data_IF_874650464821
#
_entry.id   IF_874650464821
#
_cell.length_a   1.000
_cell.length_b   1.000
_cell.length_c   1.000
_cell.angle_alpha   90.00
_cell.angle_beta   90.00
_cell.angle_gamma   90.00
#
_symmetry.space_group_name_H-M   'P 1'
#
loop_
_entity.id
_entity.type
_entity.pdbx_description
1 polymer ?
#
# COMPACT_ATOMS: atom_id res chain seq x y z
N UNK A 1 67.32 28.03 -4.69
CA UNK A 1 67.87 27.17 -5.46
C UNK A 1 68.43 25.81 -4.54
N UNK A 2 66.90 24.90 -3.82
CA UNK A 2 67.55 24.27 -2.81
C UNK A 2 67.37 22.66 -3.34
N UNK A 3 68.26 22.22 -3.33
CA UNK A 3 68.59 20.63 -3.66
C UNK A 3 67.64 19.70 -3.04
N UNK A 4 66.17 19.42 -3.85
CA UNK A 4 65.13 18.34 -3.24
C UNK A 4 65.33 16.92 -3.76
N UNK A 5 66.27 16.26 -4.41
CA UNK A 5 66.32 15.04 -4.57
C UNK A 5 67.71 14.70 -3.51
N UNK A 6 67.17 14.32 -2.39
CA UNK A 6 67.94 13.16 -1.12
C UNK A 6 66.43 12.46 -0.66
N UNK A 7 66.36 11.28 -1.12
CA UNK A 7 65.58 9.99 -0.84
C UNK A 7 66.06 9.99 0.55
N UNK A 8 65.02 9.39 1.19
CA UNK A 8 65.27 9.26 2.94
C UNK A 8 65.64 7.65 2.70
N UNK A 9 67.06 7.41 3.09
CA UNK A 9 67.55 5.49 2.96
C UNK A 9 66.28 4.42 4.07
N UNK A 10 65.64 5.42 4.34
CA UNK A 10 64.80 4.32 5.85
C UNK A 10 63.30 3.89 4.40
N UNK A 11 63.18 4.93 4.13
CA UNK A 11 61.98 4.78 2.58
C UNK A 11 62.20 3.32 1.64
N UNK A 12 61.91 2.45 1.54
CA UNK A 12 62.01 1.36 0.39
C UNK A 12 61.63 1.75 -1.14
N UNK A 13 62.41 1.73 -2.23
CA UNK A 13 62.28 2.73 -3.24
C UNK A 13 60.99 2.65 -4.12
N UNK A 14 60.72 3.51 -5.04
CA UNK A 14 59.36 2.57 -5.88
C UNK A 14 58.87 1.30 -6.52
N UNK A 15 60.40 0.92 -6.35
CA UNK A 15 60.77 -0.50 -7.58
C UNK A 15 60.70 -1.50 -6.36
N UNK A 16 60.67 -1.25 -5.11
CA UNK A 16 59.82 -2.25 -4.27
C UNK A 16 58.82 -3.15 -4.64
N UNK A 17 58.79 -3.95 -5.15
CA UNK A 17 58.04 -5.04 -5.11
C UNK A 17 57.74 -5.90 -4.17
N UNK A 18 56.96 -5.83 -2.84
CA UNK A 18 56.77 -6.41 -2.01
C UNK A 18 56.57 -8.03 -2.29
N UNK A 19 57.26 -8.77 -2.34
CA UNK A 19 57.01 -10.27 -2.38
C UNK A 19 56.60 -11.20 -1.45
N UNK A 20 55.54 -11.94 -1.25
CA UNK A 20 55.13 -12.61 -0.46
C UNK A 20 56.04 -13.69 0.01
N UNK A 21 56.33 -14.10 0.91
CA UNK A 21 56.66 -15.22 1.69
C UNK A 21 55.87 -16.68 1.12
N UNK A 22 56.52 -17.42 0.66
CA UNK A 22 55.25 -18.65 0.50
C UNK A 22 55.30 -19.38 2.09
N UNK A 23 54.72 -18.71 3.51
CA UNK A 23 54.43 -19.05 4.37
C UNK A 23 53.13 -20.18 3.97
N UNK A 24 53.22 -21.15 5.43
CA UNK A 24 52.22 -22.45 5.31
C UNK A 24 51.28 -21.65 6.14
N UNK A 25 50.17 -21.48 5.86
CA UNK A 25 48.54 -21.37 6.43
C UNK A 25 48.70 -21.74 7.88
N UNK A 26 48.88 -20.93 8.92
CA UNK A 26 49.01 -21.86 10.60
C UNK A 26 47.72 -22.66 10.19
N UNK A 27 48.04 -24.10 10.94
CA UNK A 27 47.03 -25.23 11.10
C UNK A 27 45.87 -25.13 11.65
N UNK A 28 45.59 -23.81 13.03
CA UNK A 28 44.45 -23.39 13.58
C UNK A 28 43.41 -22.92 12.32
N UNK A 29 43.89 -22.29 11.44
CA UNK A 29 43.19 -21.49 10.39
C UNK A 29 42.25 -23.12 9.71
N UNK A 30 43.02 -23.83 9.08
CA UNK A 30 42.52 -25.02 8.43
C UNK A 30 41.53 -25.75 9.53
N UNK A 31 41.67 -26.18 10.30
CA UNK A 31 40.87 -26.60 11.51
C UNK A 31 39.56 -25.45 11.96
N UNK A 32 39.76 -24.36 11.47
CA UNK A 32 38.27 -23.27 11.34
C UNK A 32 37.75 -23.53 10.15
N UNK A 33 37.99 -23.52 9.20
CA UNK A 33 37.81 -23.84 7.66
C UNK A 33 36.79 -25.50 7.61
N UNK A 34 37.33 -26.64 8.27
CA UNK A 34 36.90 -27.31 8.56
C UNK A 34 35.85 -27.43 9.49
N UNK A 35 35.67 -26.76 10.18
CA UNK A 35 34.69 -26.98 11.23
C UNK A 35 33.55 -26.25 10.64
N UNK A 36 33.76 -24.68 9.53
CA UNK A 36 32.51 -24.41 9.05
C UNK A 36 32.16 -25.19 7.39
N UNK A 37 32.87 -26.19 7.23
CA UNK A 37 32.74 -26.82 6.17
C UNK A 37 31.30 -28.00 6.86
N UNK A 38 31.85 -28.79 8.05
CA UNK A 38 31.37 -29.41 8.26
C UNK A 38 29.82 -28.90 9.25
N UNK A 39 30.05 -27.90 9.83
CA UNK A 39 28.68 -27.05 10.09
C UNK A 39 27.41 -26.72 8.96
N UNK A 40 28.22 -26.25 8.25
CA UNK A 40 27.28 -26.09 6.67
C UNK A 40 26.64 -26.91 6.11
N UNK A 41 27.12 -28.33 5.94
CA UNK A 41 27.00 -29.35 5.59
C UNK A 41 25.97 -29.88 6.33
N UNK A 42 26.03 -29.83 7.77
CA UNK A 42 25.03 -30.76 8.94
C UNK A 42 23.86 -29.32 8.84
N UNK A 43 24.17 -28.55 8.67
CA UNK A 43 22.40 -27.34 7.97
C UNK A 43 21.92 -28.11 7.33
N UNK A 44 22.46 -27.63 5.77
CA UNK A 44 22.02 -28.11 4.76
C UNK A 44 20.94 -29.54 4.80
N UNK A 45 21.94 -29.90 5.71
CA UNK A 45 21.31 -31.82 5.55
C UNK A 45 19.82 -31.51 7.32
N UNK A 46 20.22 -30.75 7.95
CA UNK A 46 19.18 -30.36 8.96
C UNK A 46 17.85 -29.58 8.10
N UNK A 47 18.22 -28.67 7.50
CA UNK A 47 17.59 -27.98 6.56
C UNK A 47 16.88 -29.10 5.37
N UNK A 48 17.07 -29.50 4.74
CA UNK A 48 16.61 -30.67 3.94
C UNK A 48 15.89 -31.81 4.35
N UNK A 49 16.14 -31.80 6.19
CA UNK A 49 15.08 -33.19 6.57
C UNK A 49 13.72 -31.98 7.41
N UNK A 50 13.79 -31.13 7.33
CA UNK A 50 12.59 -30.44 7.99
C UNK A 50 11.90 -30.15 6.83
N UNK A 51 12.40 -29.78 5.51
CA UNK A 51 11.63 -29.57 4.42
C UNK A 51 10.73 -30.29 4.39
N UNK A 52 11.82 -32.01 4.21
CA UNK A 52 10.99 -33.26 3.66
C UNK A 52 9.91 -33.42 4.57
N UNK A 53 10.39 -33.08 6.01
CA UNK A 53 9.24 -33.58 7.26
C UNK A 53 7.81 -32.37 7.04
N UNK A 54 7.77 -30.88 6.61
CA UNK A 54 7.01 -29.73 6.50
C UNK A 54 6.39 -30.74 5.21
N UNK A 55 7.14 -30.97 3.89
CA UNK A 55 6.03 -31.33 2.53
C UNK A 55 5.50 -32.79 2.70
N UNK A 56 5.87 -33.38 4.30
CA UNK A 56 4.94 -35.05 4.08
C UNK A 56 3.81 -34.26 5.40
N UNK A 57 4.21 -33.59 6.15
CA UNK A 57 2.92 -32.86 7.03
C UNK A 57 1.82 -32.18 6.17
N UNK A 58 2.21 -31.36 4.89
CA UNK A 58 1.70 -30.70 4.18
C UNK A 58 0.85 -31.92 2.99
N UNK A 59 1.61 -32.90 2.86
CA UNK A 59 0.49 -33.95 1.77
C UNK A 59 0.00 -34.82 2.98
N UNK A 60 0.07 -34.74 4.21
CA UNK A 60 -1.11 -35.47 5.15
C UNK A 60 -2.26 -34.48 5.67
N UNK A 61 -1.89 -33.18 5.43
CA UNK A 61 -2.96 -32.45 5.52
C UNK A 61 -3.49 -31.66 4.42
N UNK A 62 -3.03 -31.75 3.25
CA UNK A 62 -3.97 -31.71 2.09
C UNK A 62 -4.73 -33.06 2.24
N UNK A 63 -4.06 -34.25 2.22
CA UNK A 63 -5.23 -35.75 2.25
C UNK A 63 -5.91 -35.62 3.37
N UNK A 64 -6.14 -34.70 4.57
CA UNK A 64 -7.26 -34.93 5.10
C UNK A 64 -8.20 -33.34 4.68
N UNK A 65 -7.62 -32.45 4.35
CA UNK A 65 -8.60 -30.99 3.17
C UNK A 65 -9.37 -31.85 2.07
N UNK A 66 -8.43 -32.75 1.63
CA UNK A 66 -9.06 -33.61 0.33
C UNK A 66 -9.99 -34.37 0.72
N UNK A 67 -9.89 -35.30 1.68
CA UNK A 67 -11.02 -35.74 2.50
C UNK A 67 -12.45 -35.51 2.87
N UNK A 68 -12.04 -33.34 3.06
CA UNK A 68 -13.15 -33.10 3.42
C UNK A 68 -13.66 -32.19 2.19
N UNK A 69 -12.81 -32.21 1.15
CA UNK A 69 -13.66 -31.34 -0.09
C UNK A 69 -13.41 -32.44 -1.34
N UNK A 70 -14.63 -32.94 -1.46
CA UNK A 70 -14.70 -33.58 -2.21
C UNK A 70 -15.91 -32.48 -3.23
N UNK A 71 -14.88 -32.42 -5.06
CA UNK A 71 -15.48 -30.85 -5.69
C UNK A 71 -17.27 -31.51 -5.96
N UNK A 72 -17.79 -30.86 -4.91
CA UNK A 72 -19.28 -30.46 -5.45
C UNK A 72 -19.59 -29.20 -6.57
N UNK A 73 -19.82 -29.63 -7.65
CA UNK A 73 -20.21 -28.38 -8.31
C UNK A 73 -21.37 -27.78 -8.15
N UNK A 74 -21.33 -27.28 -7.11
CA UNK A 74 -22.83 -26.35 -6.28
C UNK A 74 -22.77 -24.98 -6.83
N UNK A 75 -24.11 -25.50 -6.99
CA UNK A 75 -24.90 -23.50 -7.45
C UNK A 75 -24.89 -23.12 -6.22
N UNK A 76 -24.95 -21.27 -5.74
CA UNK A 76 -24.63 -20.49 -5.59
C UNK A 76 -25.83 -20.74 -3.87
N UNK A 77 -25.46 -20.86 -3.03
CA UNK A 77 -25.66 -21.15 -1.74
C UNK A 77 -26.34 -20.22 -1.46
N UNK A 78 -27.79 -19.72 -1.11
CA UNK A 78 -28.96 -18.30 -0.84
C UNK A 78 -28.13 -17.38 -0.29
N UNK A 79 -27.43 -18.03 0.87
CA UNK A 79 -27.25 -16.80 2.05
C UNK A 79 -25.79 -16.32 1.67
N UNK A 80 -24.59 -17.02 0.51
CA UNK A 80 -23.22 -16.71 0.62
C UNK A 80 -23.47 -15.03 0.45
N UNK A 81 -23.98 -14.06 -0.65
CA UNK A 81 -23.77 -12.66 -0.63
C UNK A 81 -24.05 -11.69 0.87
N UNK A 82 -24.92 -12.66 1.85
CA UNK A 82 -25.24 -12.25 3.42
C UNK A 82 -23.89 -11.91 4.06
N UNK A 83 -23.14 -13.52 4.15
CA UNK A 83 -22.12 -13.56 4.71
C UNK A 83 -20.90 -12.78 4.24
N UNK A 84 -20.67 -12.70 2.69
CA UNK A 84 -19.81 -12.04 2.06
C UNK A 84 -19.82 -10.83 2.37
N UNK A 85 -21.10 -9.77 2.38
CA UNK A 85 -21.69 -8.51 2.93
C UNK A 85 -20.96 -8.15 4.25
N UNK A 86 -21.40 -9.41 5.72
CA UNK A 86 -20.88 -8.87 7.04
C UNK A 86 -19.39 -8.89 6.78
N UNK A 87 -18.84 -9.42 5.90
CA UNK A 87 -17.07 -9.89 6.16
C UNK A 87 -16.53 -8.59 5.22
N UNK A 88 -16.73 -7.71 4.66
CA UNK A 88 -16.15 -6.95 3.52
C UNK A 88 -17.23 -5.40 3.68
N UNK A 89 -18.45 -5.38 4.03
CA UNK A 89 -18.81 -4.05 3.69
C UNK A 89 -19.65 -3.73 5.30
N UNK A 90 -20.24 -3.97 6.22
CA UNK A 90 -20.76 -3.97 7.18
C UNK A 90 -19.76 -3.45 8.22
N UNK A 91 -18.97 -3.27 8.17
CA UNK A 91 -18.00 -2.55 9.13
C UNK A 91 -18.10 -0.97 8.63
N UNK A 92 -18.49 -0.23 7.49
CA UNK A 92 -18.88 1.10 6.99
C UNK A 92 -20.24 1.10 6.95
N UNK A 93 -21.22 0.39 6.17
CA UNK A 93 -22.28 0.43 5.95
C UNK A 93 -23.33 -0.21 6.49
N UNK A 94 -22.76 -0.56 8.09
CA UNK A 94 -23.76 -1.54 9.20
C UNK A 94 -24.51 -2.68 8.34
N UNK A 95 -24.75 -3.42 9.58
CA UNK A 95 -24.88 -5.11 9.38
C UNK A 95 -26.66 -4.95 8.53
N UNK A 96 -27.27 -3.71 7.96
CA UNK A 96 -28.45 -3.93 7.27
C UNK A 96 -28.44 -3.20 6.52
N UNK A 97 -27.11 -2.28 6.14
CA UNK A 97 -26.35 -1.37 4.91
C UNK A 97 -27.48 0.22 5.57
N UNK A 98 -27.78 0.17 6.57
CA UNK A 98 -28.00 1.75 6.82
C UNK A 98 -27.10 2.68 7.11
N UNK A 99 -25.94 2.49 6.48
CA UNK A 99 -25.13 3.37 6.29
C UNK A 99 -24.78 4.77 7.69
N UNK A 100 -24.20 5.62 8.08
CA UNK A 100 -23.98 6.42 8.80
C UNK A 100 -24.49 8.24 8.37
N UNK A 101 -25.50 8.50 9.47
CA UNK A 101 -25.24 9.87 8.26
C UNK A 101 -24.57 10.43 8.22
N UNK A 102 -24.35 11.22 7.45
CA UNK A 102 -23.41 12.47 6.60
C UNK A 102 -21.69 11.85 6.49
N UNK A 103 -21.74 10.92 6.69
CA UNK A 103 -20.59 9.77 6.34
C UNK A 103 -20.13 8.78 5.43
N UNK A 104 -21.14 7.75 5.85
CA UNK A 104 -21.50 6.70 4.69
C UNK A 104 -22.70 6.23 4.19
N UNK A 105 -23.18 6.10 2.99
CA UNK A 105 -24.35 6.50 2.36
C UNK A 105 -25.32 4.86 2.85
N UNK A 106 -26.35 5.11 3.43
CA UNK A 106 -27.55 3.84 3.18
C UNK A 106 -26.90 2.74 1.78
N UNK A 107 -27.27 1.98 1.89
CA UNK A 107 -27.23 0.89 0.64
C UNK A 107 -28.70 -0.09 0.86
N UNK A 108 -29.46 0.59 2.21
CA UNK A 108 -31.08 0.23 1.80
C UNK A 108 -32.13 1.48 1.64
N UNK A 109 -33.00 0.98 0.97
CA UNK A 109 -33.50 2.45 0.48
C UNK A 109 -33.50 3.37 -0.09
N UNK A 110 -32.05 3.19 -1.20
CA UNK A 110 -31.45 4.01 -1.38
C UNK A 110 -31.87 4.83 -2.92
N UNK A 111 -31.80 5.52 -2.89
CA UNK A 111 -31.82 6.08 -4.71
C UNK A 111 -31.18 5.31 -6.07
N UNK A 112 -29.67 5.36 -5.51
CA UNK A 112 -29.06 5.10 -6.43
C UNK A 112 -29.05 3.34 -6.37
N UNK A 113 -29.36 2.88 -5.39
CA UNK A 113 -29.83 1.22 -5.89
C UNK A 113 -30.30 1.06 -6.25
N UNK A 114 -32.03 1.67 -5.80
CA UNK A 114 -33.36 1.55 -5.89
C UNK A 114 -32.86 1.59 -8.47
N UNK A 115 -32.48 2.89 -8.57
CA UNK A 115 -32.25 2.85 -10.04
C UNK A 115 -31.32 2.27 -10.62
N UNK A 116 -30.40 1.98 -9.90
CA UNK A 116 -28.90 1.03 -10.74
C UNK A 116 -29.40 0.03 -10.56
N UNK A 117 -29.60 -1.00 -9.63
CA UNK A 117 -29.60 -2.04 -9.20
C UNK A 117 -28.41 -3.07 -8.72
N UNK A 118 -28.48 -4.08 -9.17
CA UNK A 118 -26.99 -4.99 -9.30
C UNK A 118 -26.33 -4.86 -10.09
N UNK A 119 -26.08 -4.16 -10.93
CA UNK A 119 -25.30 -3.52 -12.03
C UNK A 119 -24.31 -2.59 -11.93
N UNK A 120 -25.13 -1.44 -10.83
CA UNK A 120 -24.68 0.03 -10.66
C UNK A 120 -24.17 -0.69 -9.46
N UNK A 121 -24.74 -1.43 -8.73
CA UNK A 121 -23.65 -1.85 -7.28
C UNK A 121 -22.06 -2.54 -7.84
N UNK A 122 -22.45 -3.83 -8.90
CA UNK A 122 -21.14 -3.80 -9.59
C UNK A 122 -20.35 -2.87 -10.08
N UNK A 123 -20.75 -2.11 -10.76
CA UNK A 123 -19.66 -0.96 -10.80
C UNK A 123 -19.09 -0.21 -10.23
N UNK A 124 -19.76 -0.04 -8.90
CA UNK A 124 -19.19 0.65 -7.65
C UNK A 124 -18.20 -0.10 -6.57
N UNK A 125 -18.70 -1.29 -6.68
CA UNK A 125 -17.74 -2.38 -5.74
C UNK A 125 -16.21 -2.45 -7.00
N UNK A 126 -16.56 -2.43 -8.13
CA UNK A 126 -15.41 -3.26 -8.75
C UNK A 126 -14.50 -1.59 -9.11
N UNK A 127 -14.99 -0.50 -8.95
CA UNK A 127 -14.12 0.94 -9.09
C UNK A 127 -14.20 1.57 -8.24
N UNK A 128 -14.36 1.63 -6.76
CA UNK A 128 -14.47 2.09 -5.90
C UNK A 128 -15.73 3.52 -5.78
N UNK A 129 -15.68 4.71 -4.90
CA UNK A 129 -16.36 5.75 -5.02
C UNK A 129 -16.09 7.29 -4.69
N UNK A 130 -15.53 8.09 -4.89
CA UNK A 130 -15.02 9.29 -4.34
C UNK A 130 -15.54 10.56 -4.80
N UNK A 131 -16.08 11.98 -3.59
CA UNK A 131 -16.28 12.86 -3.71
C UNK A 131 -17.91 12.86 -3.71
N UNK A 132 -18.52 14.14 -4.16
CA UNK A 132 -19.68 14.26 -3.49
C UNK A 132 -20.47 13.62 -4.18
N UNK A 133 -21.73 12.75 -3.50
CA UNK A 133 -22.85 12.15 -3.73
C UNK A 133 -23.84 12.77 -3.29
N UNK A 134 -25.39 12.69 -3.76
CA UNK A 134 -26.75 12.54 -2.77
C UNK A 134 -27.32 11.48 -2.69
N UNK A 135 -27.47 11.38 -1.69
CA UNK A 135 -28.46 9.61 -1.85
C UNK A 135 -29.26 9.84 -1.07
N UNK A 136 -30.66 9.65 -1.35
CA UNK A 136 -31.98 9.97 -0.45
C UNK A 136 -32.36 11.63 -0.33
N UNK A 137 -31.83 12.36 -0.79
CA UNK A 137 -31.97 13.76 -0.36
C UNK A 137 -30.33 14.42 0.53
N UNK A 138 -30.10 13.21 1.38
CA UNK A 138 -28.41 13.67 2.54
C UNK A 138 -26.92 13.64 1.45
N UNK A 139 -26.33 14.44 1.47
CA UNK A 139 -25.05 14.71 1.13
C UNK A 139 -24.02 13.65 1.80
N UNK A 140 -23.43 12.49 1.06
CA UNK A 140 -22.10 12.06 1.02
C UNK A 140 -20.89 12.89 0.31
N UNK A 141 -19.82 12.87 0.92
CA UNK A 141 -18.40 13.11 0.34
C UNK A 141 -17.49 12.34 1.34
N UNK A 142 -17.65 11.19 1.51
CA UNK A 142 -16.64 9.65 1.43
C UNK A 142 -16.21 8.65 0.88
N UNK A 143 -15.01 8.36 1.15
CA UNK A 143 -14.25 7.51 0.19
C UNK A 143 -14.71 6.24 -0.17
N UNK A 144 -15.42 5.29 -1.09
CA UNK A 144 -15.79 3.88 -0.90
C UNK A 144 -14.70 3.07 -1.58
N UNK A 145 -13.50 2.15 -1.40
CA UNK A 145 -11.98 1.44 -1.98
C UNK A 145 -12.84 0.49 -3.20
N UNK A 146 -11.94 0.01 -3.63
CA UNK A 146 -12.48 -0.59 -4.55
C UNK A 146 -12.02 -1.61 -4.18
N UNK A 147 -13.03 -2.96 -4.39
CA UNK A 147 -12.57 -4.43 -3.86
C UNK A 147 -12.54 -5.60 -5.06
N UNK A 148 -12.23 -4.79 -6.41
CA UNK A 148 -11.92 -5.85 -7.92
C UNK A 148 -10.63 -6.47 -7.42
N UNK A 149 -9.81 -6.25 -6.39
CA UNK A 149 -8.25 -7.33 -6.17
C UNK A 149 -9.38 -8.38 -5.15
N UNK A 150 -9.83 -7.89 -4.38
CA UNK A 150 -9.98 -8.87 -3.31
C UNK A 150 -11.10 -9.99 -3.31
N UNK A 151 -11.91 -9.96 -4.33
CA UNK A 151 -13.02 -10.24 -4.17
C UNK A 151 -13.53 -10.71 -5.60
N UNK A 152 -13.68 -12.16 -6.08
CA UNK A 152 -13.78 -12.44 -7.12
C UNK A 152 -15.39 -12.60 -8.08
N UNK A 153 -14.93 -13.22 -8.96
CA UNK A 153 -16.30 -12.24 -9.64
C UNK A 153 -17.59 -12.96 -9.63
N UNK A 154 -17.80 -14.35 -8.76
CA UNK A 154 -19.02 -15.01 -8.25
C UNK A 154 -19.23 -14.28 -6.99
N UNK A 155 -18.14 -13.70 -5.74
CA UNK A 155 -18.39 -13.15 -4.78
C UNK A 155 -18.90 -11.54 -4.73
N UNK A 156 -18.42 -11.07 -5.99
CA UNK A 156 -19.27 -9.79 -6.43
C UNK A 156 -20.37 -9.51 -6.74
N UNK A 157 -20.79 -10.76 -7.35
CA UNK A 157 -22.22 -10.95 -8.07
C UNK A 157 -23.17 -11.66 -6.72
N UNK A 158 -22.17 -12.32 -5.95
CA UNK A 158 -23.50 -12.47 -4.90
C UNK A 158 -23.63 -11.36 -3.74
N UNK A 159 -22.74 -10.51 -3.35
CA UNK A 159 -22.67 -9.04 -2.84
C UNK A 159 -24.02 -8.21 -3.83
N UNK A 160 -23.36 -7.82 -4.96
CA UNK A 160 -24.41 -7.31 -5.89
C UNK A 160 -26.28 -7.43 -5.87
N UNK A 161 -26.14 -8.92 -5.95
CA UNK A 161 -27.39 -9.57 -5.67
C UNK A 161 -28.05 -9.35 -4.55
N UNK A 162 -27.59 -9.65 -3.48
CA UNK A 162 -27.79 -9.45 -1.90
C UNK A 162 -28.25 -7.89 -1.66
N UNK A 163 -27.74 -7.41 -2.17
CA UNK A 163 -27.91 -5.43 -1.50
C UNK A 163 -28.56 -5.35 -2.66
N UNK A 164 -29.33 -5.55 -3.92
CA UNK A 164 -30.53 -5.56 -4.78
C UNK A 164 -31.57 -6.55 -4.45
N UNK A 165 -31.51 -7.16 -4.04
CA UNK A 165 -32.52 -8.15 -3.41
C UNK A 165 -32.96 -7.99 -1.97
N UNK A 166 -31.98 -8.28 -0.96
CA UNK A 166 -32.58 -8.61 0.53
C UNK A 166 -32.18 -7.58 0.74
N UNK A 167 -31.93 -6.28 0.94
CA UNK A 167 -31.82 -5.18 1.23
C UNK A 167 -33.02 -4.18 0.88
N UNK A 168 -33.23 -4.40 -0.44
CA UNK A 168 -33.82 -3.52 -1.50
C UNK A 168 -35.32 -4.12 -1.97
N UNK A 169 -35.40 -5.31 -1.95
CA UNK A 169 -36.84 -5.72 -2.65
C UNK A 169 -36.77 -6.05 -4.23
N UNK A 170 -35.14 -5.79 -4.79
CA UNK A 170 -35.04 -5.50 -6.25
C UNK A 170 -34.81 -6.70 -6.96
N UNK A 171 -35.08 -7.00 -8.11
CA UNK A 171 -35.36 -8.05 -8.97
C UNK A 171 -34.63 -8.24 -9.79
N UNK A 172 -33.49 -6.98 -9.59
CA UNK A 172 -31.95 -7.04 -10.28
C UNK A 172 -31.42 -7.99 -10.02
N UNK A 173 -30.89 -8.50 -10.99
CA UNK A 173 -29.54 -9.12 -10.70
C UNK A 173 -28.04 -9.42 -11.78
N UNK A 174 -27.14 -9.74 -11.34
CA UNK A 174 -25.75 -10.14 -11.80
C UNK A 174 -25.69 -11.34 -11.79
N UNK A 175 -24.72 -11.70 -13.04
CA UNK A 175 -24.18 -13.26 -13.11
C UNK A 175 -22.73 -13.13 -13.06
N UNK A 176 -21.95 -13.95 -12.26
CA UNK A 176 -20.57 -14.03 -12.81
C UNK A 176 -19.87 -13.74 -13.82
N UNK A 177 -20.19 -14.15 -14.91
CA UNK A 177 -19.69 -13.89 -16.45
C UNK A 177 -19.95 -12.30 -16.04
N UNK A 178 -21.10 -11.52 -15.72
CA UNK A 178 -21.29 -10.42 -16.48
C UNK A 178 -20.51 -9.14 -15.62
N UNK A 179 -20.17 -10.19 -14.06
CA UNK A 179 -18.84 -9.25 -13.63
C UNK A 179 -17.74 -9.29 -13.81
N UNK A 180 -17.19 -10.38 -14.47
CA UNK A 180 -15.84 -10.53 -15.34
C UNK A 180 -15.78 -9.50 -16.95
N UNK A 181 -16.81 -9.16 -17.58
CA UNK A 181 -16.91 -8.57 -18.38
C UNK A 181 -16.93 -7.05 -17.69
N UNK A 182 -17.10 -6.78 -17.09
CA UNK A 182 -17.21 -5.62 -16.07
C UNK A 182 -15.73 -5.16 -15.42
N UNK A 183 -15.42 -6.35 -14.85
CA UNK A 183 -13.96 -5.96 -14.46
C UNK A 183 -12.79 -5.93 -15.67
N UNK A 184 -12.98 -6.39 -16.89
CA UNK A 184 -11.97 -6.00 -18.06
C UNK A 184 -12.52 -5.17 -18.31
N UNK A 185 -13.68 -4.46 -18.54
CA UNK A 185 -13.67 -2.97 -19.09
C UNK A 185 -13.02 -1.90 -18.02
N UNK A 186 -13.34 -2.08 -16.75
CA UNK A 186 -12.98 -1.80 -16.12
C UNK A 186 -11.64 -1.32 -15.34
N UNK A 187 -10.35 -1.95 -15.55
CA UNK A 187 -9.57 -2.80 -15.27
C UNK A 187 -8.50 -0.97 -14.98
N UNK A 188 -8.42 -0.30 -16.08
CA UNK A 188 -7.61 0.69 -16.37
C UNK A 188 -8.04 2.31 -16.15
N UNK A 189 -9.58 1.61 -15.62
CA UNK A 189 -10.43 3.67 -15.03
C UNK A 189 -10.45 3.93 -13.87
N UNK A 190 -10.25 5.18 -13.86
CA UNK A 190 -10.31 6.04 -12.28
C UNK A 190 -11.69 5.13 -11.43
N UNK A 191 -11.38 5.55 -10.24
CA UNK A 191 -12.83 5.68 -9.55
C UNK A 191 -13.90 6.19 -10.00
N UNK A 192 -15.25 6.26 -9.45
CA UNK A 192 -15.87 6.90 -9.53
C UNK A 192 -15.95 8.33 -9.28
N UNK A 193 -16.13 9.40 -9.76
CA UNK A 193 -16.19 10.56 -9.38
C UNK A 193 -17.30 11.13 -8.74
N UNK A 194 -17.99 11.04 -7.62
CA UNK A 194 -19.17 11.16 -6.59
C UNK A 194 -20.35 10.97 -7.72
N UNK A 195 -21.03 11.28 -7.68
CA UNK A 195 -22.61 11.94 -8.41
C UNK A 195 -22.76 11.47 -9.61
N UNK A 196 -21.68 12.84 -10.06
CA UNK A 196 -21.64 12.88 -11.54
C UNK A 196 -21.57 11.91 -12.14
N UNK A 197 -20.30 11.28 -11.49
CA UNK A 197 -20.08 10.06 -12.54
C UNK A 197 -20.99 9.21 -12.70
N UNK A 198 -21.92 8.30 -11.44
CA UNK A 198 -22.67 7.59 -11.27
C UNK A 198 -24.18 8.05 -12.67
N UNK A 199 -24.36 9.34 -12.34
CA UNK A 199 -25.18 9.98 -13.21
C UNK A 199 -25.05 9.19 -14.84
N UNK A 200 -24.03 9.15 -15.25
CA UNK A 200 -23.92 8.43 -16.25
C UNK A 200 -24.00 7.07 -16.57
N UNK A 201 -24.10 6.07 -15.46
CA UNK A 201 -24.13 4.92 -15.09
C UNK A 201 -25.70 4.96 -15.25
N UNK A 202 -26.21 5.36 -14.10
CA UNK A 202 -27.58 4.85 -13.86
C UNK A 202 -28.36 5.93 -14.40
N UNK A 203 -29.42 5.13 -15.48
CA UNK A 203 -30.93 5.79 -15.86
C UNK A 203 -31.76 6.31 -14.82
N UNK A 204 -32.38 7.54 -14.48
CA UNK A 204 -33.16 8.10 -13.64
C UNK A 204 -32.69 8.37 -12.05
N UNK A 205 -31.52 8.13 -11.93
CA UNK A 205 -30.97 8.76 -10.83
C UNK A 205 -31.38 10.28 -10.53
N UNK A 206 -31.69 10.55 -9.23
CA UNK A 206 -32.02 11.83 -9.21
C UNK A 206 -30.47 13.59 -9.10
N UNK A 207 -31.23 14.60 -9.45
CA UNK A 207 -30.11 15.10 -10.14
C UNK A 207 -29.04 15.31 -8.90
N UNK A 208 -27.36 14.73 -9.59
CA UNK A 208 -26.45 15.13 -8.68
C UNK A 208 -25.62 16.07 -8.76
N UNK A 209 -24.93 16.33 -7.66
CA UNK A 209 -23.83 17.24 -7.77
C UNK A 209 -22.68 17.18 -8.67
N UNK A 210 -22.54 18.21 -9.20
CA UNK A 210 -21.63 18.31 -10.32
C UNK A 210 -20.53 17.74 -9.98
N UNK A 211 -19.55 17.20 -10.20
CA UNK A 211 -18.02 17.10 -10.10
C UNK A 211 -17.39 18.25 -10.07
N UNK A 212 -17.05 18.90 -9.01
CA UNK A 212 -16.13 19.97 -8.69
C UNK A 212 -14.95 20.01 -10.10
N UNK A 213 -14.78 20.26 -11.12
CA UNK A 213 -13.78 19.79 -11.90
C UNK A 213 -13.08 20.92 -11.14
N UNK A 214 -11.65 20.70 -10.74
CA UNK A 214 -10.28 21.04 -9.73
C UNK A 214 -10.50 22.28 -9.86
N UNK A 215 -10.57 23.09 -9.42
CA UNK A 215 -10.25 24.53 -9.77
C UNK A 215 -8.77 24.40 -10.86
N UNK A 216 -8.49 24.98 -11.88
CA UNK A 216 -7.28 25.38 -12.48
C UNK A 216 -6.33 25.67 -11.39
N UNK A 217 -5.46 24.71 -10.96
CA UNK A 217 -4.34 24.82 -9.94
C UNK A 217 -3.98 26.04 -9.93
N UNK A 218 -3.89 26.69 -8.75
CA UNK A 218 -3.04 28.16 -8.31
C UNK A 218 -1.97 28.04 -8.74
N UNK A 219 -1.36 29.60 -9.30
CA UNK A 219 0.30 29.24 -9.94
C UNK A 219 1.16 28.63 -8.42
N UNK A 220 0.84 28.53 -7.76
CA UNK A 220 1.74 27.78 -6.74
C UNK A 220 1.17 26.46 -6.97
N UNK A 221 0.22 26.00 -7.36
CA UNK A 221 0.19 24.18 -7.66
C UNK A 221 0.72 23.66 -8.66
N UNK A 222 0.66 24.92 -9.90
CA UNK A 222 1.08 24.52 -11.24
C UNK A 222 2.67 24.09 -10.80
N UNK A 223 3.32 25.62 -10.07
CA UNK A 223 4.80 25.43 -9.81
C UNK A 223 5.09 24.01 -9.08
N UNK A 224 4.74 23.55 -8.44
CA UNK A 224 4.76 22.18 -7.56
C UNK A 224 4.59 21.36 -8.21
N UNK A 225 3.53 21.19 -9.08
CA UNK A 225 3.20 20.16 -9.88
C UNK A 225 4.57 20.16 -11.30
N UNK A 226 4.94 21.25 -12.04
CA UNK A 226 6.32 20.99 -12.75
C UNK A 226 7.42 20.74 -11.61
N UNK A 227 7.58 21.17 -10.59
CA UNK A 227 8.77 20.49 -9.97
C UNK A 227 8.83 18.87 -9.65
N UNK A 228 7.27 18.91 -9.33
CA UNK A 228 7.40 17.31 -9.43
C UNK A 228 7.48 16.24 -10.39
N UNK A 229 7.06 16.81 -11.71
CA UNK A 229 7.53 16.22 -13.18
C UNK A 229 8.66 16.14 -13.77
N UNK A 230 9.09 17.65 -13.33
CA UNK A 230 10.40 17.93 -14.11
C UNK A 230 11.41 18.50 -13.36
N UNK A 231 11.54 18.57 -12.03
CA UNK A 231 12.48 19.07 -11.54
C UNK A 231 12.70 20.56 -11.44
N UNK A 232 14.11 20.95 -11.05
CA UNK A 232 14.86 21.99 -11.54
C UNK A 232 15.92 21.60 -12.01
N UNK A 233 17.39 22.97 -12.14
CA UNK A 233 18.63 22.93 -12.11
C UNK A 233 19.04 21.96 -10.98
N UNK A 234 18.50 22.47 -9.44
CA UNK A 234 18.86 22.27 -8.17
C UNK A 234 18.37 21.27 -8.06
N UNK A 235 17.04 20.42 -8.13
CA UNK A 235 16.08 19.89 -7.59
C UNK A 235 16.22 18.43 -8.53
N UNK A 236 16.05 17.15 -8.37
CA UNK A 236 15.45 16.00 -9.00
C UNK A 236 14.09 16.02 -9.27
N UNK A 237 13.27 15.59 -10.43
CA UNK A 237 12.11 14.94 -10.81
C UNK A 237 11.76 14.25 -9.98
N UNK A 238 10.86 14.43 -9.37
CA UNK A 238 10.14 13.29 -8.53
C UNK A 238 9.56 11.99 -9.21
N UNK A 239 8.45 12.59 -10.07
CA UNK A 239 8.44 11.46 -10.94
C UNK A 239 9.24 11.03 -11.71
N UNK A 240 10.64 10.97 -12.06
CA UNK A 240 11.35 10.50 -12.44
C UNK A 240 12.02 9.20 -11.95
N UNK A 241 11.79 8.93 -10.63
CA UNK A 241 11.93 7.92 -9.55
C UNK A 241 10.28 7.32 -9.06
N UNK A 242 9.79 8.47 -8.59
CA UNK A 242 8.28 7.90 -8.49
C UNK A 242 6.99 7.27 -8.83
N UNK A 243 6.95 7.66 -9.96
CA UNK A 243 6.23 7.44 -11.39
C UNK A 243 5.81 8.60 -11.55
N UNK A 244 5.25 9.00 -12.95
CA UNK A 244 3.99 10.10 -13.30
C UNK A 244 2.95 10.52 -12.29
N UNK A 245 2.71 9.21 -11.98
CA UNK A 245 1.23 9.19 -10.43
C UNK A 245 1.60 8.90 -9.45
N UNK A 246 2.79 8.84 -8.98
CA UNK A 246 3.69 8.78 -7.67
C UNK A 246 3.33 7.22 -7.45
N UNK A 247 2.96 6.64 -8.13
CA UNK A 247 2.98 4.84 -8.08
C UNK A 247 4.08 3.87 -7.28
N UNK A 248 5.55 4.75 -7.22
CA UNK A 248 6.49 3.88 -7.03
C UNK A 248 6.83 2.39 -8.19
N UNK A 249 7.96 1.92 -7.44
CA UNK A 249 8.47 0.75 -8.69
C UNK A 249 9.04 0.04 -7.78
N UNK A 250 9.47 -1.33 -7.33
CA UNK A 250 10.34 -1.73 -6.77
C UNK A 250 10.43 -1.48 -5.43
N UNK A 251 12.00 -0.96 -5.22
CA UNK A 251 12.26 -0.01 -3.70
C UNK A 251 11.88 1.13 -3.80
N UNK A 252 11.37 1.95 -4.65
CA UNK A 252 10.68 3.09 -4.52
C UNK A 252 9.44 3.18 -4.30
N UNK A 253 9.11 3.56 -3.04
CA UNK A 253 7.70 3.54 -2.96
C UNK A 253 6.38 4.48 -2.95
N UNK A 254 5.29 3.64 -3.61
CA UNK A 254 4.22 4.59 -3.63
C UNK A 254 3.86 6.12 -3.13
N UNK A 255 3.78 7.05 -3.38
CA UNK A 255 3.67 8.30 -2.34
C UNK A 255 2.18 8.83 -2.86
N UNK A 256 1.67 8.61 -4.35
CA UNK A 256 0.31 9.34 -4.08
C UNK A 256 -0.32 8.69 -3.43
N UNK A 257 -1.41 9.14 -2.48
CA UNK A 257 -2.94 9.15 -1.70
C UNK A 257 -2.41 8.56 -0.08
N UNK A 258 -0.75 8.67 0.20
CA UNK A 258 -0.32 8.98 1.61
C UNK A 258 -0.69 9.89 2.52
N UNK A 259 -1.11 10.11 3.26
CA UNK A 259 -1.23 11.72 4.05
C UNK A 259 -0.33 12.24 4.10
N UNK A 260 -0.45 14.03 4.14
CA UNK A 260 -0.04 15.13 3.27
C UNK A 260 1.56 14.92 4.65
N UNK A 261 0.85 15.12 6.01
CA UNK A 261 1.35 15.21 7.13
C UNK A 261 2.50 14.11 7.58
N UNK A 262 2.09 13.06 6.66
CA UNK A 262 3.12 11.62 6.70
C UNK A 262 4.52 12.10 5.84
N UNK A 263 3.93 12.19 4.86
CA UNK A 263 4.88 12.60 2.85
C UNK A 263 5.86 13.66 3.83
N UNK A 264 5.35 14.81 4.45
CA UNK A 264 6.16 15.92 4.55
C UNK A 264 6.83 15.98 6.26
N UNK A 265 6.73 14.98 6.87
CA UNK A 265 7.48 14.06 8.01
C UNK A 265 8.48 13.56 7.37
N UNK A 266 8.38 12.88 6.24
CA UNK A 266 9.02 11.79 5.52
C UNK A 266 10.04 12.45 4.68
N UNK A 267 10.05 14.01 4.14
CA UNK A 267 11.11 14.66 3.71
C UNK A 267 11.40 14.95 4.73
N UNK A 268 11.26 15.69 5.75
CA UNK A 268 11.41 16.13 6.61
C UNK A 268 13.02 15.05 7.22
N UNK A 269 12.49 14.33 7.76
CA UNK A 269 13.42 13.35 8.25
C UNK A 269 14.53 13.23 6.99
N UNK A 270 14.46 12.95 5.87
CA UNK A 270 15.70 12.77 4.80
C UNK A 270 16.14 14.09 5.05
N UNK A 271 15.77 15.02 5.15
CA UNK A 271 16.55 16.29 5.02
C UNK A 271 17.57 16.50 6.66
N UNK A 272 17.11 16.07 7.41
CA UNK A 272 17.54 16.25 8.76
C UNK A 272 18.47 15.14 9.27
N UNK A 273 18.45 13.99 8.09
CA UNK A 273 19.00 13.03 8.14
C UNK A 273 19.00 11.86 9.50
N UNK A 274 17.36 12.11 9.67
CA UNK A 274 16.83 10.77 11.03
C UNK A 274 16.21 9.90 10.02
N UNK A 275 16.01 9.68 9.30
CA UNK A 275 16.00 9.17 7.93
C UNK A 275 16.80 9.09 7.17
N UNK A 276 17.89 7.74 6.69
CA UNK A 276 19.10 8.24 5.42
C UNK A 276 18.51 7.13 4.20
N UNK A 277 18.77 7.81 3.02
CA UNK A 277 18.68 7.00 2.15
C UNK A 277 19.33 8.20 1.19
N UNK A 278 20.52 7.61 0.25
CA UNK A 278 21.41 8.90 -0.23
C UNK A 278 20.49 9.26 -1.87
N UNK A 279 19.56 9.09 -2.17
CA UNK A 279 18.93 9.44 -3.16
C UNK A 279 18.24 10.82 -2.75
N UNK A 280 17.56 10.34 -1.62
CA UNK A 280 16.18 11.25 -1.38
C UNK A 280 17.57 12.46 -0.44
N UNK A 281 18.20 11.91 0.22
CA UNK A 281 19.21 13.11 0.83
C UNK A 281 19.37 13.85 -0.32
N UNK A 282 19.66 13.56 -1.53
CA UNK A 282 20.23 14.57 -2.50
C UNK A 282 19.29 15.37 -2.86
N UNK A 283 17.94 14.87 -3.04
CA UNK A 283 16.72 15.95 -3.09
C UNK A 283 16.33 16.73 -2.35
N UNK A 284 16.40 15.82 -1.49
CA UNK A 284 15.60 16.79 0.11
C UNK A 284 16.58 17.93 0.56
N UNK A 285 18.05 18.22 0.29
CA UNK A 285 18.49 19.04 0.49
C UNK A 285 18.13 20.21 -0.36
N UNK A 286 18.05 20.49 -1.80
CA UNK A 286 17.26 21.88 -2.46
C UNK A 286 16.28 21.94 -2.17
N UNK A 287 15.43 21.24 -1.71
CA UNK A 287 13.84 21.66 -0.86
C UNK A 287 13.64 22.68 0.02
N UNK A 288 13.06 23.67 -0.24
CA UNK A 288 12.52 24.63 0.72
C UNK A 288 11.72 24.02 1.86
N UNK A 289 11.38 24.27 2.78
CA UNK A 289 9.80 23.87 3.83
C UNK A 289 8.67 24.21 2.89
N UNK A 290 8.65 25.28 2.39
CA UNK A 290 7.05 25.26 1.56
C UNK A 290 7.00 24.16 0.48
N UNK A 291 8.18 24.33 -0.46
CA UNK A 291 8.21 23.06 -1.39
C UNK A 291 7.87 21.77 -0.79
N UNK A 292 8.18 20.84 0.68
CA UNK A 292 8.07 20.21 0.78
C UNK A 292 6.66 19.85 1.28
N UNK A 293 6.45 20.91 2.06
CA UNK A 293 4.39 20.82 2.09
C UNK A 293 3.73 20.94 1.03
N UNK A 294 3.68 21.97 0.08
CA UNK A 294 3.51 21.51 -1.08
C UNK A 294 3.46 20.14 -1.92
N UNK A 295 5.19 20.03 -1.74
CA UNK A 295 4.86 18.57 -2.35
C UNK A 295 3.93 17.14 -1.81
N UNK A 296 4.19 17.30 -0.31
CA UNK A 296 3.24 16.66 0.51
C UNK A 296 1.51 16.59 0.17
N UNK A 297 1.19 17.89 -0.39
CA UNK A 297 -0.28 18.14 -0.39
C UNK A 297 -0.66 17.20 -1.98
N UNK A 298 0.33 17.83 -3.12
CA UNK A 298 0.41 17.65 -3.72
C UNK A 298 0.20 15.75 -4.53
N UNK A 299 0.47 15.15 -3.92
CA UNK A 299 1.23 13.37 -3.89
C UNK A 299 -0.16 13.21 -2.80
N UNK A 300 -0.03 13.42 -1.87
CA UNK A 300 -1.15 13.43 -0.74
C UNK A 300 -2.75 13.04 -1.38
N UNK A 301 -3.02 14.42 -2.25
CA UNK A 301 -3.94 14.17 -3.36
C UNK A 301 -4.52 13.63 -4.09
N UNK A 302 -3.81 12.92 -4.64
CA UNK A 302 -3.58 11.79 -6.06
C UNK A 302 -4.47 10.76 -5.29
N UNK A 303 -5.12 10.00 -6.69
CA UNK A 303 -5.64 8.84 -6.66
C UNK A 303 -4.59 8.06 -6.40
N UNK A 304 -4.59 7.33 -5.62
CA UNK A 304 -3.49 6.37 -5.11
C UNK A 304 -3.56 5.04 -6.56
N UNK A 305 -2.33 4.84 -7.27
CA UNK A 305 -2.44 4.02 -8.45
C UNK A 305 -2.44 2.66 -7.96
N UNK A 306 -3.08 1.91 -9.01
CA UNK A 306 -2.92 0.19 -8.57
C UNK A 306 -2.31 -0.47 -8.92
N UNK A 307 -1.22 0.02 -8.74
CA UNK A 307 0.22 -0.93 -9.79
C UNK A 307 1.14 -2.40 -8.50
N UNK A 308 0.80 -1.94 -7.55
CA UNK A 308 1.92 -2.92 -6.89
C UNK A 308 0.94 -4.28 -6.58
N UNK A 309 2.15 -5.37 -6.86
CA UNK A 309 1.47 -7.17 -6.41
C UNK A 309 2.94 -7.92 -6.20
N UNK A 310 2.31 -8.98 -5.52
CA UNK A 310 3.29 -9.96 -4.74
C UNK A 310 3.74 -10.01 -5.72
N UNK A 311 5.61 -10.28 -5.83
CA UNK A 311 6.52 -10.25 -5.95
C UNK A 311 7.97 -10.85 -5.20
N UNK A 312 7.99 -11.15 -3.84
CA UNK A 312 8.64 -11.28 -3.19
C UNK A 312 8.88 -13.01 -2.72
N UNK A 313 7.99 -13.66 -3.27
CA UNK A 313 7.31 -14.92 -3.49
C UNK A 313 7.03 -15.12 -1.56
N UNK A 314 6.64 -14.23 -0.85
CA UNK A 314 5.85 -14.51 0.52
C UNK A 314 5.21 -15.19 0.64
N UNK A 315 4.73 -16.10 1.44
CA UNK A 315 3.71 -16.66 1.90
C UNK A 315 2.75 -15.50 2.18
N UNK A 316 1.47 -15.88 1.55
CA UNK A 316 0.03 -15.12 1.44
C UNK A 316 -0.67 -14.82 2.30
N UNK A 317 -0.78 -16.53 3.21
CA UNK A 317 -1.48 -16.60 3.78
C UNK A 317 -0.70 -16.18 5.35
N UNK A 318 0.12 -16.50 5.29
CA UNK A 318 1.35 -16.15 6.08
C UNK A 318 1.07 -14.69 6.68
N UNK A 319 1.32 -13.73 5.60
CA UNK A 319 1.27 -12.64 5.53
C UNK A 319 0.05 -11.49 6.11
N UNK A 320 -1.10 -12.52 5.53
CA UNK A 320 -2.71 -12.13 5.67
C UNK A 320 -2.69 -12.18 7.02
N UNK A 321 -2.13 -13.48 7.98
CA UNK A 321 -2.70 -13.58 9.32
C UNK A 321 -1.53 -12.79 9.81
N UNK A 322 -0.11 -12.23 9.56
CA UNK A 322 0.02 -11.09 10.76
C UNK A 322 -0.43 -10.10 10.90
N UNK A 323 -1.17 -9.67 9.29
CA UNK A 323 -1.37 -7.90 9.32
C UNK A 323 -3.09 -7.81 9.94
N UNK A 324 -3.66 -9.38 9.70
CA UNK A 324 -4.83 -8.92 10.57
C UNK A 324 -4.89 -9.53 11.81
N UNK A 325 -4.13 -10.45 12.56
CA UNK A 325 -4.49 -10.60 13.79
C UNK A 325 -3.09 -10.88 14.46
N UNK A 326 -1.70 -10.17 13.63
CA UNK A 326 -0.66 -10.69 14.18
C UNK A 326 0.09 -11.62 14.67
N UNK A 327 0.77 -11.66 15.34
CA UNK A 327 1.81 -12.85 15.80
C UNK A 327 2.54 -12.35 17.62
N UNK A 328 1.25 -13.06 18.57
CA UNK A 328 2.19 -12.62 20.02
C UNK A 328 2.81 -13.53 20.43
N UNK A 329 3.33 -14.65 19.94
CA UNK A 329 4.84 -15.40 20.18
C UNK A 329 5.69 -14.97 19.80
N UNK A 330 5.42 -13.64 19.29
CA UNK A 330 6.85 -13.13 18.25
C UNK A 330 6.48 -11.51 19.03
N UNK A 331 5.49 -11.81 20.23
CA UNK A 331 5.48 -9.82 20.29
C UNK A 331 4.87 -9.39 18.87
N UNK A 332 4.24 -9.35 18.17
CA UNK A 332 3.91 -8.46 16.53
C UNK A 332 2.34 -8.58 17.34
N UNK A 333 2.11 -7.28 17.15
CA UNK A 333 0.62 -7.06 17.04
C UNK A 333 -0.10 -6.74 15.37
N UNK A 334 -0.96 -7.27 15.20
CA UNK A 334 -1.76 -7.16 14.05
C UNK A 334 -1.62 -5.54 13.87
N UNK A 335 -0.95 -5.47 12.02
CA UNK A 335 -0.72 -4.64 11.43
C UNK A 335 -1.62 -3.43 11.67
N UNK A 336 -3.28 -3.60 11.21
CA UNK A 336 -3.97 -2.89 11.09
C UNK A 336 -4.71 -2.07 12.28
N UNK A 337 -4.22 -2.81 13.49
CA UNK A 337 -4.09 -2.29 14.64
C UNK A 337 -4.22 -0.40 14.54
N UNK A 338 -3.36 -0.30 13.89
CA UNK A 338 -2.66 0.60 14.05
C UNK A 338 -2.47 1.53 12.50
N UNK A 339 -2.34 1.12 11.40
CA UNK A 339 -2.47 1.30 9.97
C UNK A 339 -3.50 1.40 9.57
N UNK A 340 -4.31 1.67 10.27
CA UNK A 340 -5.80 1.49 10.17
C UNK A 340 -6.77 0.12 9.45
N UNK A 341 -8.10 0.20 9.04
CA UNK A 341 -8.56 -0.68 8.33
C UNK A 341 -7.96 -1.36 6.90
N UNK A 342 -7.84 -2.35 6.79
CA UNK A 342 -6.97 -2.67 5.80
C UNK A 342 -5.78 -2.55 5.22
N UNK A 343 -5.09 -1.69 6.13
CA UNK A 343 -4.07 -0.74 6.10
C UNK A 343 -4.19 0.58 5.35
N UNK A 344 -4.99 1.26 5.23
CA UNK A 344 -5.33 2.57 4.59
C UNK A 344 -4.60 3.83 4.92
N UNK A 345 -4.03 3.79 6.40
CA UNK A 345 -3.25 4.48 7.24
C UNK A 345 -4.43 5.75 8.04
N UNK A 346 -3.78 6.27 9.17
CA UNK A 346 -4.02 7.38 10.23
C UNK A 346 -3.50 8.38 10.54
N UNK A 347 -3.80 8.86 9.45
CA UNK A 347 -2.80 11.01 9.86
C UNK A 347 -1.34 10.18 9.63
N UNK A 348 -0.77 10.92 10.31
CA UNK A 348 0.76 11.55 10.22
C UNK A 348 1.90 10.65 10.42
N UNK A 349 1.18 9.48 11.59
CA UNK A 349 1.99 8.61 12.16
C UNK A 349 2.07 7.13 11.96
N UNK A 350 0.85 6.85 11.33
CA UNK A 350 0.71 5.87 11.07
C UNK A 350 0.10 5.56 9.12
N UNK A 351 0.84 5.75 8.46
CA UNK A 351 1.01 5.65 7.20
C UNK A 351 0.18 4.17 6.38
N UNK A 352 -0.45 4.65 5.21
CA UNK A 352 -0.94 3.95 4.36
C UNK A 352 0.07 2.61 3.81
N UNK A 353 -0.76 1.04 3.89
CA UNK A 353 0.58 -0.17 3.85
C UNK A 353 0.24 -0.34 2.56
N UNK A 354 -1.57 -0.11 2.20
CA UNK A 354 -2.15 -1.15 1.16
C UNK A 354 -1.48 -0.80 -0.15
N UNK A 355 -1.39 -1.79 -0.87
CA UNK A 355 -1.31 -0.89 -2.55
C UNK A 355 0.82 -0.49 -2.42
N UNK A 356 1.50 -1.04 -1.28
CA UNK A 356 2.70 -0.16 -1.63
C UNK A 356 3.60 -1.19 -2.09
N UNK A 357 4.72 -0.76 -2.53
CA UNK A 357 6.04 -2.09 -3.25
C UNK A 357 6.03 -2.61 -2.41
N UNK A 358 6.15 -3.92 -2.57
CA UNK A 358 6.53 -5.14 -1.69
C UNK A 358 7.63 -5.18 -1.56
N UNK A 359 9.02 -4.63 -2.32
CA UNK A 359 10.64 -4.43 -2.07
C UNK A 359 10.80 -3.59 -1.30
N UNK A 360 9.85 -2.15 -1.30
CA UNK A 360 10.59 -1.34 -0.29
C UNK A 360 9.30 -1.56 1.07
N UNK A 361 8.65 -2.03 0.90
CA UNK A 361 7.93 -2.58 2.49
C UNK A 361 9.09 -3.48 3.03
N UNK A 362 9.17 -4.62 2.65
CA UNK A 362 10.42 -5.27 3.03
C UNK A 362 11.97 -5.02 3.25
N UNK A 363 11.65 -3.94 2.72
CA UNK A 363 13.12 -3.07 2.90
C UNK A 363 13.40 -2.49 4.02
N UNK A 364 11.83 -1.93 3.99
CA UNK A 364 11.74 -0.79 5.35
C UNK A 364 11.85 -1.42 6.71
N UNK A 365 11.11 -2.75 6.72
CA UNK A 365 11.02 -3.83 7.91
C UNK A 365 12.64 -4.20 8.43
N UNK A 366 13.32 -4.66 7.00
CA UNK A 366 14.64 -4.78 7.46
C UNK A 366 15.32 -3.49 7.86
N UNK A 367 15.45 -2.52 7.23
CA UNK A 367 15.71 -1.38 7.93
C UNK A 367 15.71 -0.86 9.44
N UNK A 368 14.63 -1.25 9.83
CA UNK A 368 14.25 -1.06 11.46
C UNK A 368 14.31 -2.40 12.02
N UNK A 369 14.84 -3.34 11.60
CA UNK A 369 15.49 -4.64 12.03
C UNK A 369 16.94 -4.29 12.59
N UNK A 370 17.25 -3.85 11.37
CA UNK A 370 19.27 -3.21 11.48
C UNK A 370 19.26 -2.32 12.34
N UNK A 371 18.56 -1.66 12.35
CA UNK A 371 18.30 -0.08 12.97
C UNK A 371 18.90 0.87 12.05
N UNK A 372 19.05 1.47 10.44
CA UNK A 372 19.59 1.90 9.91
C UNK A 372 18.26 2.63 9.52
N UNK A 373 17.45 2.10 10.06
CA UNK A 373 16.34 3.02 10.16
C UNK A 373 15.27 3.58 11.91
N UNK A 374 14.90 4.56 12.58
CA UNK A 374 14.60 4.62 13.54
C UNK A 374 13.60 6.11 13.92
N UNK A 375 13.49 6.17 12.74
CA UNK A 375 12.18 7.49 13.16
C UNK A 375 10.72 7.70 13.21
N UNK A 376 10.49 5.97 13.69
CA UNK A 376 8.82 5.70 13.64
C UNK A 376 8.42 6.37 15.38
N UNK A 377 7.28 7.04 15.60
CA UNK A 377 6.91 7.24 17.32
C UNK A 377 7.20 6.40 18.12
N UNK A 378 7.87 6.78 19.15
CA UNK A 378 7.98 5.54 20.39
C UNK A 378 9.47 4.26 20.19
N UNK A 379 9.80 4.26 18.56
CA UNK A 379 10.78 3.34 17.92
C UNK A 379 9.62 2.08 17.77
N UNK A 380 8.23 1.96 17.49
CA UNK A 380 7.34 1.15 17.48
C UNK A 380 7.59 0.48 16.32
N UNK A 381 7.96 0.38 15.48
CA UNK A 381 8.04 0.06 13.66
C UNK A 381 9.50 -1.19 14.26
N UNK A 382 10.55 -0.09 15.15
CA UNK A 382 11.77 -0.72 15.13
C UNK A 382 11.67 -2.06 15.96
N UNK A 383 10.93 -2.16 16.68
CA UNK A 383 10.43 -3.36 17.51
C UNK A 383 9.52 -4.40 17.34
N UNK A 384 8.80 -4.11 15.96
CA UNK A 384 8.40 -5.37 15.16
C UNK A 384 9.35 -5.67 13.98
N UNK A 385 10.20 -4.71 13.87
CA UNK A 385 11.12 -5.44 12.43
C UNK A 385 12.02 -5.89 13.07
N UNK A 386 12.38 -6.12 14.35
CA UNK A 386 13.52 -7.00 15.10
C UNK A 386 12.87 -8.43 15.73
N UNK A 387 11.24 -8.37 15.56
CA UNK A 387 10.68 -9.42 15.73
C UNK A 387 10.41 -10.20 14.10
N UNK A 388 10.19 -9.94 13.34
CA UNK A 388 10.30 -10.45 12.11
C UNK A 388 11.09 -11.05 11.42
N UNK A 389 11.07 -12.25 11.29
CA UNK A 389 12.18 -12.97 10.25
C UNK A 389 11.91 -12.44 8.88
N UNK A 390 13.21 -12.75 8.34
CA UNK A 390 12.60 -12.72 6.66
C UNK A 390 11.56 -12.90 5.52
N UNK A 391 11.65 -14.54 6.03
CA UNK A 391 10.34 -15.06 5.60
C UNK A 391 9.08 -14.15 5.99
N UNK A 392 8.79 -13.82 7.13
CA UNK A 392 7.71 -13.02 7.63
C UNK A 392 7.54 -11.91 7.14
N UNK A 393 8.39 -10.87 6.92
CA UNK A 393 8.77 -9.23 6.07
C UNK A 393 8.17 -9.55 4.71
N UNK A 394 9.09 -11.21 3.70
CA UNK A 394 8.48 -11.45 2.61
C UNK A 394 7.13 -11.35 2.40
N UNK A 395 6.52 -12.34 3.07
CA UNK A 395 5.22 -12.38 3.34
C UNK A 395 3.98 -11.80 3.32
N UNK A 396 4.60 -10.73 4.53
CA UNK A 396 3.56 -9.36 4.89
C UNK A 396 3.91 -8.33 3.42
N UNK A 397 4.66 -7.92 3.26
CA UNK A 397 5.12 -7.28 2.25
C UNK A 397 3.66 -7.79 0.46
N UNK A 398 4.63 -8.39 0.57
CA UNK A 398 3.09 -9.65 -0.76
C UNK A 398 1.85 -9.55 -0.30
N UNK A 399 1.79 -9.45 0.60
CA UNK A 399 0.31 -9.46 1.48
C UNK A 399 -0.39 -7.89 1.17
N UNK A 400 0.51 -6.84 1.97
CA UNK A 400 -0.07 -5.74 1.47
C UNK A 400 0.29 -5.32 0.33
N UNK A 401 1.16 -5.74 -0.90
CA UNK A 401 0.79 -5.25 -1.77
C UNK A 401 -0.54 -6.21 -2.53
N UNK A 402 -0.58 -7.11 -2.25
CA UNK A 402 -2.13 -7.54 -2.75
C UNK A 402 -3.35 -6.72 -2.22
N UNK A 403 -3.91 -5.63 -1.84
CA UNK A 403 -4.35 -4.90 -1.25
C UNK A 403 -4.96 -3.37 -1.99
N UNK A 404 -5.90 -3.17 -2.46
CA UNK A 404 -6.50 -1.94 -2.76
C UNK A 404 -5.65 -1.19 -2.13
N UNK A 405 -5.55 -0.28 -3.23
CA UNK A 405 -4.90 1.23 -2.52
C UNK A 405 -6.23 2.19 -1.65
N UNK A 406 -5.52 2.69 -1.06
CA UNK A 406 -6.35 3.77 0.25
C UNK A 406 -6.91 5.30 -1.37
N UNK A 407 -7.86 5.40 -1.27
CA UNK A 407 -8.56 6.37 -2.20
C UNK A 407 -7.88 7.88 -2.01
N UNK A 408 -8.00 9.01 -3.23
CA UNK A 408 -8.05 10.14 -2.92
C UNK A 408 -8.23 11.20 -1.31
N UNK A 409 -7.25 11.50 -0.57
CA UNK A 409 -7.89 12.64 0.46
C UNK A 409 -8.17 13.84 -0.23
N UNK A 410 -9.42 14.10 -0.75
CA UNK A 410 -9.87 15.06 -1.31
C UNK A 410 -10.67 16.39 -0.13
N UNK A 411 -10.29 15.97 0.97
CA UNK A 411 -10.68 16.96 2.19
C UNK A 411 -9.42 18.00 2.48
N UNK A 412 -8.26 17.93 1.79
CA UNK A 412 -7.18 19.03 1.99
C UNK A 412 -7.08 19.62 0.96
N UNK A 413 -7.49 19.15 -0.22
CA UNK A 413 -7.52 20.60 -1.73
C UNK A 413 -8.29 21.53 -0.89
N UNK A 414 -9.28 21.66 -0.39
CA UNK A 414 -10.42 22.56 0.21
C UNK A 414 -9.76 23.53 1.41
N UNK A 415 -9.19 23.12 2.38
CA UNK A 415 -8.46 23.31 3.33
C UNK A 415 -7.41 24.26 2.92
N UNK A 416 -6.64 24.16 2.19
CA UNK A 416 -5.45 25.05 1.33
C UNK A 416 -6.25 26.38 1.16
N UNK A 417 -6.90 26.46 0.29
CA UNK A 417 -7.68 27.59 -0.58
C UNK A 417 -8.35 28.23 0.72
N UNK A 418 -9.15 27.56 1.65
CA UNK A 418 -9.65 28.28 2.73
C UNK A 418 -8.88 28.87 3.81
N UNK A 419 -7.96 28.74 4.04
CA UNK A 419 -6.53 29.51 4.78
C UNK A 419 -6.04 30.63 4.58
N UNK A 420 -5.72 30.81 3.12
CA UNK A 420 -5.04 31.54 2.50
C UNK A 420 -5.83 32.71 2.47
N UNK A 421 -7.34 32.54 2.67
CA UNK A 421 -8.09 33.92 2.81
C UNK A 421 -8.28 34.63 3.85
N UNK A 422 -8.00 34.53 4.79
CA UNK A 422 -8.19 35.02 6.23
C UNK A 422 -7.47 35.44 6.28
N UNK A 423 -5.81 35.43 6.13
CA UNK A 423 -4.70 36.22 6.32
C UNK A 423 -4.62 37.64 5.63
N UNK A 424 -5.18 37.91 4.88
CA UNK A 424 -5.01 39.00 3.85
C UNK A 424 -6.24 40.29 3.84
N UNK A 425 -6.76 40.00 4.96
CA UNK A 425 -7.54 41.52 5.28
C UNK A 425 -7.73 41.77 6.62
N UNK A 426 -6.56 42.10 7.11
CA UNK A 426 -6.16 42.46 8.14
C UNK A 426 -4.87 43.45 7.96
N UNK A 427 -4.33 43.92 7.46
CA UNK A 427 -3.89 45.28 7.62
C UNK A 427 -4.34 46.38 6.86
#
# INVERSE_FOLDING_TARGET
MTDKNKQDPRLPDETFEPYEEPRRIPMPVYWIAIALAIWGVVMLVQMSYSTKIGDKERASMSDQEVAATTPVKAEPKPDAGKALFADNCASCHGDAGEGVADAIPPLHASDVVKAGGASAITHIVMRGIGGPLIVDKANYDGEMPSFASVLDDKDIASIANFVASDLNGLKSTVTPAQVAEIRTASADLNPWDGGSGLAGLINGLPAQPASETAPAPSPDAAATAALAMHGTNEIWSCASCHGDKGEGTQTIPRLAGLAPAYLAKQLHDFKEGTRINDSMDYVVKSLSDKQIIELANYYGAMSSPSGARPSLEGDLARGEKIALEGDWTKNVPACFTCHGPSGIGVGDKFPGLAAQQPAYIAHQLAMWQGGSRHNSPLGLMAGIGKSLSDADRRAVADYLASLPPAAANAKLALAVSATTKETSNGQ
#
